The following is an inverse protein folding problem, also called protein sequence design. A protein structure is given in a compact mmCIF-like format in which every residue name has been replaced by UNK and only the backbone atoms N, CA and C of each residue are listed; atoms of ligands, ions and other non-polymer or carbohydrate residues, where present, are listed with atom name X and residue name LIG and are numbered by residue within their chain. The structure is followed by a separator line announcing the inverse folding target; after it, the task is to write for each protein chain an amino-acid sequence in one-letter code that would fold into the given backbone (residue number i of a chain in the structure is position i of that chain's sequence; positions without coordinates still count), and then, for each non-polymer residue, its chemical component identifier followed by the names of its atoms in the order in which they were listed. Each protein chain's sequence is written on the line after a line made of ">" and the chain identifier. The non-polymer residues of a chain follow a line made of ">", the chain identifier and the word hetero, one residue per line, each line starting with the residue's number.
data_IF_159717011074
#
_entry.id   IF_159717011074
#
_cell.length_a   1.000
_cell.length_b   1.000
_cell.length_c   1.000
_cell.angle_alpha   90.00
_cell.angle_beta   90.00
_cell.angle_gamma   90.00
#
_symmetry.space_group_name_H-M   'P 1'
#
loop_
_entity.id
_entity.type
_entity.pdbx_description
1 polymer ?
#
# COMPACT_ATOMS: atom_id res chain seq x y z
N UNK A 1 5.32 5.38 14.58
CA UNK A 1 4.94 5.10 13.21
C UNK A 1 5.70 4.55 12.25
N UNK A 2 7.38 4.79 11.86
CA UNK A 2 8.14 4.11 10.96
C UNK A 2 8.36 2.45 11.64
N UNK A 3 8.95 2.10 12.58
CA UNK A 3 8.74 1.17 13.18
C UNK A 3 7.41 0.08 12.92
N UNK A 4 6.50 0.85 13.08
CA UNK A 4 4.74 0.15 13.21
C UNK A 4 4.46 -0.47 11.71
N UNK A 5 5.16 0.84 10.62
CA UNK A 5 4.94 0.71 9.42
C UNK A 5 5.81 -0.75 9.01
N UNK A 6 6.82 -0.71 9.32
CA UNK A 6 8.09 -1.58 8.67
C UNK A 6 7.55 -3.14 9.48
N UNK A 7 6.74 -3.16 10.41
CA UNK A 7 6.04 -4.71 11.06
C UNK A 7 5.01 -4.88 10.11
N UNK A 8 4.63 -4.72 9.52
CA UNK A 8 3.44 -5.05 8.40
C UNK A 8 4.08 -5.83 7.34
N UNK A 9 4.16 -6.97 6.76
CA UNK A 9 4.67 -7.81 6.05
C UNK A 9 4.05 -7.69 4.25
N UNK A 10 4.17 -6.24 3.72
CA UNK A 10 3.90 -5.62 2.80
C UNK A 10 4.87 -6.52 1.47
N UNK A 11 4.98 -7.54 1.70
CA UNK A 11 5.83 -8.70 0.04
C UNK A 11 5.22 -8.89 -1.02
N UNK A 12 5.58 -8.65 -1.87
CA UNK A 12 5.10 -8.63 -3.57
C UNK A 12 6.75 -9.15 -4.21
N UNK A 13 6.20 -9.99 -4.83
CA UNK A 13 4.65 -11.17 -4.73
C UNK A 13 4.23 -11.95 -3.50
N UNK A 14 3.11 -12.60 -3.24
CA UNK A 14 2.14 -11.79 -3.92
C UNK A 14 1.33 -10.49 -4.07
N UNK A 15 1.67 -10.09 -2.58
CA UNK A 15 0.97 -8.46 -2.05
C UNK A 15 0.47 -8.98 -1.05
N UNK A 16 0.95 -9.39 -0.21
CA UNK A 16 1.05 -9.61 1.69
C UNK A 16 0.32 -8.71 2.04
N UNK A 17 -0.72 -8.63 3.12
CA UNK A 17 -0.88 -7.48 4.44
C UNK A 17 -1.02 -6.39 3.58
N UNK A 18 -1.13 -5.86 2.74
CA UNK A 18 -1.80 -4.74 1.72
C UNK A 18 -2.64 -4.00 2.46
N UNK A 19 -4.17 -4.72 2.74
CA UNK A 19 -5.49 -3.98 3.78
C UNK A 19 -5.02 -3.51 4.68
N UNK A 20 -4.00 -3.98 5.45
CA UNK A 20 -3.72 -3.50 6.83
C UNK A 20 -2.87 -2.02 6.87
N UNK A 21 -1.77 -2.53 5.54
CA UNK A 21 -0.92 -1.21 5.50
C UNK A 21 -1.76 -0.21 5.29
N UNK A 22 -2.63 -0.54 4.16
CA UNK A 22 -3.69 0.66 3.93
C UNK A 22 -4.55 1.18 4.81
N UNK A 23 -4.61 0.53 5.65
CA UNK A 23 -5.76 1.38 6.83
C UNK A 23 -5.35 1.64 7.40
N UNK A 24 -4.03 1.21 8.39
CA UNK A 24 -2.90 1.83 8.93
C UNK A 24 -2.12 3.28 8.13
N UNK A 25 -2.21 3.46 6.64
CA UNK A 25 -1.44 4.80 6.65
C UNK A 25 -2.88 5.47 6.19
N UNK A 26 -4.22 5.33 6.32
CA UNK A 26 -5.48 5.72 6.07
C UNK A 26 -5.64 6.28 7.41
N UNK A 27 -5.47 5.40 8.18
CA UNK A 27 -5.76 6.11 10.01
C UNK A 27 -4.40 7.38 10.03
N UNK A 28 -3.20 7.19 9.78
CA UNK A 28 -2.47 8.43 9.50
C UNK A 28 -2.10 9.71 8.92
N UNK A 29 -3.22 9.74 7.88
CA UNK A 29 -3.53 10.75 7.12
C UNK A 29 -4.37 11.55 7.59
N UNK A 30 -5.33 10.49 8.31
CA UNK A 30 -6.81 10.72 8.91
C UNK A 30 -5.89 11.69 9.99
N UNK A 31 -5.33 11.43 11.31
CA UNK A 31 -5.39 11.62 12.24
C UNK A 31 -3.70 13.55 11.96
N UNK A 32 -3.10 13.74 10.70
CA UNK A 32 -2.76 14.78 10.18
C UNK A 32 -3.53 15.63 9.68
N UNK A 33 -5.36 15.09 9.17
CA UNK A 33 -6.07 16.04 9.36
C UNK A 33 -6.49 16.21 7.76
N UNK A 34 -5.74 14.85 6.58
CA UNK A 34 -6.20 14.49 5.45
C UNK A 34 -7.87 13.55 5.25
N UNK A 35 -8.67 14.38 4.41
CA UNK A 35 -9.34 13.21 3.41
C UNK A 35 -8.86 12.28 2.72
N UNK A 36 -9.28 11.35 3.42
CA UNK A 36 -8.77 9.89 3.42
C UNK A 36 -9.81 9.11 1.81
N UNK A 37 -9.22 8.73 0.99
CA UNK A 37 -9.98 7.72 0.21
C UNK A 37 -9.32 6.37 0.12
N UNK A 38 -9.81 5.35 0.16
CA UNK A 38 -9.23 3.83 -0.04
C UNK A 38 -10.40 3.23 -1.34
N UNK A 39 -9.31 2.84 -2.36
CA UNK A 39 -9.40 2.31 -3.44
C UNK A 39 -8.77 1.01 -3.88
N UNK A 40 -9.70 0.10 -3.94
CA UNK A 40 -9.61 -1.19 -4.36
C UNK A 40 -8.96 -1.16 -6.05
N UNK A 41 -8.01 -1.45 -6.40
CA UNK A 41 -7.80 -1.69 -7.70
C UNK A 41 -7.95 -3.19 -8.36
N UNK A 42 -9.35 -3.09 -9.34
CA UNK A 42 -10.32 -3.66 -9.93
C UNK A 42 -9.55 -5.23 -10.42
N UNK A 43 -9.68 -6.38 -9.76
CA UNK A 43 -9.31 -7.55 -10.16
C UNK A 43 -8.96 -7.77 -11.35
N UNK A 44 -10.21 -7.77 -12.53
CA UNK A 44 -9.53 -7.92 -13.82
C UNK A 44 -8.31 -6.69 -14.66
N UNK A 45 -8.03 -5.70 -13.70
CA UNK A 45 -6.96 -5.13 -14.20
C UNK A 45 -5.63 -5.43 -13.58
N UNK A 46 -5.86 -6.43 -12.53
CA UNK A 46 -4.47 -6.82 -12.01
C UNK A 46 -4.58 -8.26 -13.52
N UNK A 47 -5.44 -8.89 -13.42
CA UNK A 47 -5.75 -10.22 -14.43
C UNK A 47 -4.47 -9.52 -15.70
N UNK A 48 -5.25 -8.32 -16.35
CA UNK A 48 -4.36 -7.85 -17.11
C UNK A 48 -2.96 -7.29 -16.91
N UNK A 49 -2.79 -6.78 -16.45
CA UNK A 49 -1.47 -6.21 -16.05
C UNK A 49 -0.39 -6.18 -15.19
N UNK A 50 -0.52 -7.28 -14.05
CA UNK A 50 0.67 -7.75 -12.97
C UNK A 50 1.42 -8.77 -13.69
N UNK A 51 2.30 -7.93 -13.48
CA UNK A 51 3.50 -8.94 -14.15
C UNK A 51 3.66 -10.52 -13.49
N UNK A 52 3.39 -10.56 -12.16
CA UNK A 52 3.22 -11.83 -11.59
C UNK A 52 2.52 -12.78 -11.68
N UNK A 53 1.32 -12.31 -12.37
CA UNK A 53 -0.15 -12.97 -13.10
C UNK A 53 0.23 -14.61 -13.16
N UNK A 54 -0.84 -15.55 -12.57
CA UNK A 54 -1.75 -15.17 -11.52
C UNK A 54 -1.09 -14.98 -9.92
N UNK A 55 -0.45 -14.49 -9.28
CA UNK A 55 0.11 -14.69 -8.27
C UNK A 55 -0.53 -13.82 -7.11
N UNK A 56 -0.86 -12.57 -7.89
CA UNK A 56 -2.28 -11.58 -7.27
C UNK A 56 -3.33 -12.55 -6.51
N UNK A 57 -4.00 -13.55 -7.54
CA UNK A 57 -5.23 -14.12 -6.98
C UNK A 57 -5.21 -14.12 -5.50
N UNK A 58 -6.36 -14.01 -4.94
CA UNK A 58 -6.23 -13.69 -3.17
C UNK A 58 -6.10 -12.38 -2.18
N UNK A 59 -5.20 -11.65 -3.29
CA UNK A 59 -4.28 -10.68 -2.48
C UNK A 59 -4.49 -9.38 -3.35
N UNK A 60 -5.83 -8.31 -3.08
CA UNK A 60 -6.15 -7.45 -3.12
C UNK A 60 -5.22 -6.19 -2.86
N UNK A 61 -5.53 -5.12 -4.02
CA UNK A 61 -4.37 -4.06 -4.00
C UNK A 61 -5.31 -2.77 -3.57
N UNK A 62 -4.51 -1.58 -3.16
CA UNK A 62 -5.11 -0.89 -1.99
C UNK A 62 -4.37 0.52 -2.83
N UNK A 63 -4.99 1.69 -2.94
CA UNK A 63 -4.27 2.97 -3.05
C UNK A 63 -5.30 3.54 -1.82
N UNK A 64 -4.15 4.16 -1.28
CA UNK A 64 -4.30 5.46 0.02
C UNK A 64 -4.09 6.97 -0.56
N UNK A 65 -5.61 7.18 -0.89
CA UNK A 65 -5.68 9.05 -1.51
C UNK A 65 -6.05 9.91 -0.36
N UNK A 66 -5.00 10.69 0.32
CA UNK A 66 -4.97 11.41 1.33
C UNK A 66 -4.97 13.20 0.55
N UNK A 67 -5.92 13.91 0.73
CA UNK A 67 -5.78 15.12 0.62
C UNK A 67 -6.05 16.18 1.63
N UNK A 68 -5.48 17.28 1.81
CA UNK A 68 -5.19 18.45 2.54
C UNK A 68 -5.06 19.90 1.69
N UNK A 69 -5.76 20.72 2.44
CA UNK A 69 -5.73 22.40 1.80
C UNK A 69 -6.28 22.33 1.02
N UNK A 70 -6.57 23.44 0.15
CA UNK A 70 -7.43 24.16 -1.33
C UNK A 70 -6.07 25.18 -1.94
N UNK A 71 -6.39 25.18 -3.44
CA UNK A 71 -6.05 26.14 -3.54
C UNK A 71 -4.40 25.16 -4.92
N UNK A 72 -3.50 25.40 -5.13
CA UNK A 72 -2.88 24.79 -6.10
C UNK A 72 -1.96 23.34 -5.23
N UNK A 73 -2.13 22.72 -6.27
CA UNK A 73 -1.57 20.82 -5.82
C UNK A 73 -0.35 20.57 -5.93
N UNK A 74 0.75 20.42 -4.50
CA UNK A 74 1.58 19.66 -4.80
C UNK A 74 1.40 18.35 -4.48
N UNK A 75 1.83 17.23 -5.28
CA UNK A 75 1.17 15.23 -5.07
C UNK A 75 2.41 14.92 -4.90
N UNK A 76 2.54 14.11 -3.52
CA UNK A 76 3.56 13.43 -2.99
C UNK A 76 2.86 11.80 -3.26
N UNK A 77 3.79 10.77 -4.11
CA UNK A 77 3.55 10.02 -4.47
C UNK A 77 4.25 8.80 -3.66
N UNK A 78 3.72 7.39 -3.20
CA UNK A 78 5.15 6.48 -3.04
C UNK A 78 4.03 5.22 -2.87
N UNK A 79 5.01 4.33 -3.17
CA UNK A 79 4.63 2.70 -2.75
C UNK A 79 5.05 1.87 -1.44
N UNK A 80 4.34 1.44 -1.00
CA UNK A 80 4.14 0.56 0.24
C UNK A 80 4.29 -0.67 0.58
N UNK A 81 5.02 -1.43 -0.99
CA UNK A 81 5.39 -2.83 -1.04
C UNK A 81 6.67 -2.83 -1.30
N UNK A 82 7.11 -4.24 -0.82
CA UNK A 82 8.25 -4.91 -0.62
C UNK A 82 8.52 -6.19 -1.32
N UNK A 83 9.96 -5.77 -1.54
CA UNK A 83 10.37 -7.49 -1.80
C UNK A 83 10.43 -8.65 -1.05
N UNK A 84 10.51 -9.44 -1.43
CA UNK A 84 11.00 -10.74 -0.21
C UNK A 84 12.33 -10.64 0.19
N UNK A 85 12.18 -10.85 1.80
CA UNK A 85 13.43 -10.69 2.15
C UNK A 85 14.62 -11.17 1.96
N UNK A 86 15.66 -10.99 1.39
CA UNK A 86 16.98 -11.91 1.08
C UNK A 86 17.44 -12.52 2.56
N UNK A 87 18.32 -13.64 2.75
CA UNK A 87 19.05 -13.97 3.11
C UNK A 87 20.38 -13.47 3.68
N UNK A 88 20.36 -14.14 5.72
CA UNK A 88 21.71 -13.29 6.32
C UNK A 88 21.57 -12.24 7.03
N UNK A 89 19.66 -11.99 7.63
CA UNK A 89 19.79 -11.12 8.48
C UNK A 89 20.26 -11.29 10.10
N UNK A 90 20.72 -10.64 10.80
CA UNK A 90 20.65 -10.60 11.67
C UNK A 90 19.84 -9.93 13.21
N UNK A 91 19.81 -10.42 14.35
CA UNK A 91 18.40 -9.78 15.33
C UNK A 91 19.11 -8.19 15.53
#
# INVERSE_FOLDING_TARGET
>A
MIRDLIRIPTINPPGENYEECADYLADRLSEFGASVKFVEVPEAYLDEHYPYRPLHKGYPRYIVLGRVGRGEVLHFNGHYDVVPPGSGWIL
#
